data_IF_511224867688
#
_entry.id   IF_511224867688
#
_cell.length_a   1.000
_cell.length_b   1.000
_cell.length_c   1.000
_cell.angle_alpha   90.00
_cell.angle_beta   90.00
_cell.angle_gamma   90.00
#
_symmetry.space_group_name_H-M   'P 1'
#
loop_
_entity.id
_entity.type
_entity.pdbx_description
1 polymer ?
#
# COMPACT_ATOMS: atom_id res chain seq x y z
N UNK A 1 -13.03 2.26 -14.70
CA UNK A 1 -12.39 0.54 -14.51
C UNK A 1 -12.51 0.14 -13.67
N UNK A 2 -12.63 -1.51 -14.00
CA UNK A 2 -12.50 -2.42 -12.95
C UNK A 2 -11.49 -2.20 -11.87
N UNK A 3 -11.49 -2.63 -10.70
CA UNK A 3 -10.30 -2.73 -9.58
C UNK A 3 -8.85 -3.73 -10.09
N UNK A 4 -8.31 -2.99 -10.32
CA UNK A 4 -6.83 -4.27 -10.94
C UNK A 4 -7.12 -5.32 -10.06
N UNK A 5 -6.84 -6.73 -10.82
CA UNK A 5 -6.55 -8.14 -10.85
C UNK A 5 -5.81 -8.54 -9.67
N UNK A 6 -6.19 -8.93 -8.27
CA UNK A 6 -5.66 -9.64 -6.76
C UNK A 6 -5.55 -10.91 -7.18
N UNK A 7 -4.01 -11.17 -6.52
CA UNK A 7 -3.91 -13.25 -6.38
C UNK A 7 -4.36 -12.58 -4.94
N UNK A 8 -5.42 -13.73 -4.47
CA UNK A 8 -5.48 -14.03 -3.48
C UNK A 8 -4.80 -14.90 -2.64
N UNK A 9 -4.68 -14.91 -1.84
CA UNK A 9 -3.57 -15.88 -0.82
C UNK A 9 -4.26 -16.05 0.79
N UNK A 10 -5.41 -15.36 1.05
CA UNK A 10 -6.26 -14.93 2.02
C UNK A 10 -6.92 -16.27 3.07
N UNK A 11 -6.59 -17.28 2.06
CA UNK A 11 -6.75 -18.92 2.56
C UNK A 11 -5.52 -19.79 2.93
N UNK A 12 -4.91 -19.55 2.26
CA UNK A 12 -3.20 -19.75 3.02
C UNK A 12 -2.65 -19.10 4.34
N UNK A 13 -2.93 -18.21 3.92
CA UNK A 13 -2.27 -17.03 5.52
C UNK A 13 -3.12 -17.30 6.27
N UNK A 14 -4.65 -17.56 6.35
CA UNK A 14 -5.50 -17.76 7.32
C UNK A 14 -4.69 -19.52 8.21
N UNK A 15 -4.73 -20.27 6.68
CA UNK A 15 -4.20 -21.46 7.37
C UNK A 15 -3.16 -21.72 8.13
N UNK A 16 -2.02 -20.66 7.38
CA UNK A 16 -0.73 -20.29 8.12
C UNK A 16 -1.29 -20.01 10.09
N UNK A 17 -1.53 -19.08 10.02
CA UNK A 17 -1.93 -18.01 11.26
C UNK A 17 -2.88 -19.25 12.18
N UNK A 18 -3.53 -20.13 11.73
CA UNK A 18 -4.59 -21.07 12.37
C UNK A 18 -3.57 -22.58 12.81
N UNK A 19 -2.52 -22.52 12.04
CA UNK A 19 -1.53 -23.63 12.16
C UNK A 19 -0.39 -23.15 13.64
N UNK A 20 -0.10 -21.79 13.60
CA UNK A 20 0.73 -21.51 14.63
C UNK A 20 0.15 -20.77 15.79
N UNK A 21 -1.99 -20.59 15.65
CA UNK A 21 -2.27 -19.82 16.83
C UNK A 21 -1.65 -18.70 17.07
N UNK A 22 -2.72 -18.20 17.75
CA UNK A 22 -2.87 -16.86 18.47
C UNK A 22 -1.96 -15.61 18.45
N UNK A 23 -0.58 -16.53 18.64
CA UNK A 23 1.45 -15.94 19.17
C UNK A 23 1.85 -16.44 17.38
N UNK A 24 1.25 -16.76 16.67
CA UNK A 24 1.74 -16.94 14.82
C UNK A 24 2.78 -15.73 14.06
N UNK A 25 2.61 -14.48 15.25
CA UNK A 25 3.10 -13.13 14.80
C UNK A 25 4.78 -13.09 15.57
N UNK A 26 4.77 -13.45 16.70
CA UNK A 26 5.99 -14.01 16.96
C UNK A 26 6.81 -15.25 17.19
N UNK A 27 6.06 -16.03 16.07
CA UNK A 27 6.68 -17.35 16.16
C UNK A 27 7.71 -17.02 14.70
N UNK A 28 9.07 -17.29 14.59
CA UNK A 28 9.98 -17.04 13.65
C UNK A 28 9.34 -18.42 12.35
N UNK A 29 8.91 -19.14 12.55
CA UNK A 29 9.04 -20.11 11.70
C UNK A 29 7.05 -19.54 10.82
N UNK A 30 6.63 -19.14 11.54
CA UNK A 30 5.36 -18.34 10.69
C UNK A 30 5.77 -17.77 9.74
N UNK A 31 6.59 -16.65 10.32
CA UNK A 31 7.38 -16.16 9.16
C UNK A 31 7.87 -16.71 7.99
N UNK A 32 8.77 -17.67 8.46
CA UNK A 32 9.60 -17.97 7.59
C UNK A 32 8.40 -18.74 6.23
N UNK A 33 7.31 -19.58 6.88
CA UNK A 33 6.44 -20.25 6.10
C UNK A 33 5.27 -18.87 5.21
N UNK A 34 5.03 -17.90 5.87
CA UNK A 34 4.49 -17.17 5.20
C UNK A 34 4.93 -16.11 4.21
N UNK A 35 6.45 -15.93 4.38
CA UNK A 35 7.52 -15.63 3.42
C UNK A 35 7.65 -16.76 2.31
N UNK A 36 7.66 -17.84 2.35
CA UNK A 36 7.77 -19.05 1.26
C UNK A 36 6.68 -18.78 0.67
N UNK A 37 5.32 -18.55 1.16
CA UNK A 37 3.97 -18.53 0.42
C UNK A 37 3.95 -17.44 -0.85
N UNK A 38 4.76 -16.09 -0.14
CA UNK A 38 4.93 -15.24 -1.67
C UNK A 38 6.14 -15.06 -2.14
N UNK A 39 7.32 -15.99 -1.45
CA UNK A 39 8.25 -16.27 -2.30
C UNK A 39 9.07 -14.49 -1.57
N UNK A 40 9.29 -14.35 -0.65
CA UNK A 40 9.96 -12.96 -0.21
C UNK A 40 10.75 -13.20 1.10
N UNK A 41 11.62 -12.53 1.43
CA UNK A 41 12.73 -12.64 2.79
C UNK A 41 11.77 -11.11 3.37
N UNK A 42 11.37 -11.29 4.59
CA UNK A 42 11.21 -10.33 6.02
C UNK A 42 12.11 -10.39 6.76
N UNK A 43 11.93 -9.33 7.64
CA UNK A 43 12.26 -9.28 9.05
C UNK A 43 10.90 -10.02 10.04
N UNK A 44 11.67 -9.37 11.40
CA UNK A 44 11.20 -10.51 12.86
C UNK A 44 9.54 -9.94 12.74
N UNK A 45 9.08 -9.42 12.08
CA UNK A 45 7.53 -8.52 12.42
C UNK A 45 6.77 -8.82 10.97
N UNK A 46 7.47 -9.72 9.63
CA UNK A 46 6.55 -10.47 9.04
C UNK A 46 6.62 -9.23 7.89
N UNK A 47 7.77 -7.84 7.69
CA UNK A 47 7.33 -7.23 6.86
C UNK A 47 8.82 -7.25 5.53
N UNK A 48 8.38 -7.15 4.55
CA UNK A 48 9.12 -7.74 3.22
C UNK A 48 10.07 -7.35 3.29
N UNK A 49 11.33 -7.42 2.45
CA UNK A 49 12.64 -6.90 2.59
C UNK A 49 12.88 -6.21 1.26
N UNK A 50 14.00 -5.67 0.87
CA UNK A 50 14.12 -5.31 -0.01
C UNK A 50 13.17 -4.28 -1.06
N UNK A 51 12.43 -3.94 0.14
CA UNK A 51 11.17 -2.88 -0.74
C UNK A 51 11.55 -1.43 -1.23
N UNK A 52 11.42 -1.21 -2.94
CA UNK A 52 11.35 0.18 -3.26
C UNK A 52 10.58 1.19 -2.60
N UNK A 53 10.87 2.49 -2.53
CA UNK A 53 10.04 3.34 -2.05
C UNK A 53 9.88 4.36 -3.29
N UNK A 54 8.42 4.85 -3.65
CA UNK A 54 8.28 5.94 -4.61
C UNK A 54 7.31 6.95 -4.02
N UNK A 55 7.57 8.44 -4.01
CA UNK A 55 6.73 9.47 -3.45
C UNK A 55 6.24 9.65 -4.62
N UNK A 56 4.70 9.36 -4.60
CA UNK A 56 4.01 9.36 -6.00
C UNK A 56 3.11 11.14 -5.96
N UNK A 57 3.66 11.74 -4.81
CA UNK A 57 2.67 13.05 -4.58
C UNK A 57 3.28 13.77 -3.03
N UNK A 58 3.49 15.24 -3.57
CA UNK A 58 3.83 15.97 -2.37
C UNK A 58 3.49 17.21 -3.21
N UNK A 59 2.58 17.91 -1.87
CA UNK A 59 1.90 19.15 -1.81
C UNK A 59 2.26 19.54 -0.75
N UNK A 60 2.84 20.43 -0.10
CA UNK A 60 3.00 21.03 1.00
C UNK A 60 3.54 19.91 1.79
N UNK A 61 2.81 19.87 3.34
CA UNK A 61 2.84 18.83 4.07
C UNK A 61 2.24 17.66 4.20
N UNK A 62 1.57 17.50 2.42
CA UNK A 62 0.89 16.65 2.36
C UNK A 62 1.42 15.36 1.35
N UNK A 63 1.67 14.09 1.54
CA UNK A 63 2.69 13.04 1.14
C UNK A 63 1.98 12.13 1.11
N UNK A 64 2.08 11.57 -0.42
CA UNK A 64 1.85 9.87 -0.89
C UNK A 64 2.68 9.32 -0.95
N UNK A 65 3.05 7.94 -0.18
CA UNK A 65 4.01 7.38 -1.04
C UNK A 65 3.60 5.87 -1.12
N UNK A 66 4.53 4.71 -2.27
CA UNK A 66 4.00 3.85 -2.49
C UNK A 66 5.49 2.83 -2.20
N UNK A 67 5.06 1.95 -1.06
CA UNK A 67 6.53 0.70 -1.28
C UNK A 67 5.85 -0.46 -1.91
N UNK A 68 7.23 -1.06 -3.20
CA UNK A 68 6.31 -2.52 -3.73
C UNK A 68 7.95 -3.26 -3.38
N UNK A 69 7.48 -4.70 -3.39
CA UNK A 69 8.31 -6.18 -3.45
C UNK A 69 7.70 -6.69 -4.61
N UNK A 70 9.02 -6.48 -5.30
CA UNK A 70 8.81 -8.36 -6.42
C UNK A 70 8.86 -9.44 -5.96
N UNK A 71 8.75 -10.15 -6.02
CA UNK A 71 8.67 -11.44 -5.15
C UNK A 71 9.24 -12.24 -5.74
N UNK A 72 10.11 -13.51 -5.33
CA UNK A 72 10.00 -14.49 -6.51
C UNK A 72 9.51 -15.29 -7.36
N UNK A 73 7.97 -15.42 -7.05
CA UNK A 73 6.96 -15.89 -7.58
C UNK A 73 6.94 -15.04 -8.86
N UNK A 74 7.02 -13.52 -8.95
CA UNK A 74 6.34 -13.08 -9.66
C UNK A 74 5.49 -11.86 -9.55
N UNK A 75 5.07 -12.15 -8.42
CA UNK A 75 3.97 -11.19 -7.37
C UNK A 75 4.32 -10.09 -7.23
N UNK A 76 3.50 -8.76 -6.48
CA UNK A 76 3.97 -7.83 -6.07
C UNK A 76 3.01 -7.27 -5.14
N UNK A 77 3.85 -7.20 -4.08
CA UNK A 77 3.25 -6.31 -2.76
C UNK A 77 3.64 -5.00 -2.79
N UNK A 78 2.29 -4.96 -2.07
CA UNK A 78 2.31 -3.42 -1.43
C UNK A 78 1.87 -2.77 0.06
N UNK A 79 3.23 -1.68 -0.13
CA UNK A 79 3.02 -0.93 1.21
C UNK A 79 2.29 0.71 0.95
N UNK A 80 1.87 1.08 1.66
CA UNK A 80 1.39 2.94 1.36
C UNK A 80 1.73 3.35 2.96
N UNK A 81 2.41 4.97 2.24
CA UNK A 81 2.46 5.89 3.57
C UNK A 81 1.51 6.99 2.87
N UNK A 82 0.95 7.73 3.69
CA UNK A 82 0.10 9.04 3.49
C UNK A 82 0.18 9.70 4.77
N UNK A 83 0.54 11.01 4.54
CA UNK A 83 0.85 12.18 5.61
C UNK A 83 0.17 13.38 5.35
N UNK A 84 -0.45 13.90 6.09
CA UNK A 84 -0.84 15.54 5.94
C UNK A 84 -0.29 15.95 7.26
N UNK A 85 -0.32 17.80 7.46
CA UNK A 85 0.09 18.18 8.72
C UNK A 85 -0.20 17.69 9.71
N UNK A 86 -1.52 17.26 9.64
CA UNK A 86 -2.13 16.66 11.61
C UNK A 86 -2.56 15.61 11.33
N UNK A 87 -1.97 14.47 10.62
CA UNK A 87 -2.76 13.25 10.65
C UNK A 87 -1.95 12.21 9.40
N UNK A 88 -1.67 10.89 9.90
CA UNK A 88 -1.27 10.33 8.61
C UNK A 88 -1.53 8.64 9.08
N UNK A 89 -1.40 7.80 8.00
CA UNK A 89 -1.83 6.58 8.08
C UNK A 89 -0.11 5.76 7.10
N UNK A 90 0.14 4.60 7.46
CA UNK A 90 0.82 3.45 6.56
C UNK A 90 0.80 1.92 7.02
N UNK A 91 1.40 1.35 6.08
CA UNK A 91 1.51 0.57 6.20
C UNK A 91 2.86 -0.21 5.46
N UNK A 92 3.97 -0.94 5.78
CA UNK A 92 4.55 -1.96 4.81
C UNK A 92 4.44 -2.84 4.25
N UNK A 93 4.81 -3.25 2.97
CA UNK A 93 4.32 -4.68 1.94
C UNK A 93 4.40 -5.23 2.88
N UNK A 94 3.95 -6.72 3.60
CA UNK A 94 3.67 -7.71 4.63
C UNK A 94 3.74 -9.07 3.97
N UNK A 95 4.56 -9.84 4.54
CA UNK A 95 3.98 -11.08 3.86
C UNK A 95 2.83 -12.06 4.59
N UNK A 96 2.46 -11.07 5.57
CA UNK A 96 0.93 -11.71 6.14
C UNK A 96 0.05 -10.70 5.60
N UNK A 97 -0.01 -9.84 4.11
CA UNK A 97 -0.41 -9.58 3.16
C UNK A 97 -1.62 -10.60 2.44
N UNK A 98 -2.81 -10.83 2.57
CA UNK A 98 -4.00 -11.73 1.93
C UNK A 98 -3.80 -11.44 0.70
N UNK A 99 -2.79 -9.95 -0.39
CA UNK A 99 -3.54 -10.07 -1.54
C UNK A 99 -1.82 -9.43 -2.22
N UNK A 100 -1.82 -9.89 -2.81
CA UNK A 100 -0.41 -9.18 -4.19
C UNK A 100 -1.09 -9.05 -5.36
N UNK A 101 -0.25 -8.45 -6.27
CA UNK A 101 -0.92 -8.48 -7.51
C UNK A 101 0.43 -8.65 -8.75
N UNK A 102 -0.53 -8.99 -10.00
CA UNK A 102 0.40 -9.57 -10.63
C UNK A 102 1.22 -8.98 -11.68
N UNK A 103 1.31 -7.66 -11.53
CA UNK A 103 2.21 -6.66 -11.97
C UNK A 103 2.48 -5.51 -11.01
N UNK A 104 3.77 -4.66 -10.91
CA UNK A 104 3.71 -3.43 -10.55
C UNK A 104 3.28 -2.23 -10.98
N UNK A 105 2.46 -2.16 -12.35
CA UNK A 105 1.29 -1.62 -12.94
C UNK A 105 0.01 -1.61 -12.07
N UNK A 106 -0.41 -2.99 -11.71
CA UNK A 106 -1.46 -3.22 -11.03
C UNK A 106 -1.39 -2.66 -9.18
N UNK A 107 -0.39 -2.83 -8.79
CA UNK A 107 0.29 -2.41 -7.59
C UNK A 107 -0.16 -0.95 -7.31
N UNK A 108 0.53 0.07 -8.43
CA UNK A 108 0.58 1.54 -8.73
C UNK A 108 -0.67 1.30 -8.38
N UNK A 109 -1.46 1.00 -9.85
CA UNK A 109 -3.04 1.93 -9.91
C UNK A 109 -3.65 1.45 -8.56
N UNK A 110 -3.29 0.44 -7.82
CA UNK A 110 -4.74 0.05 -6.64
C UNK A 110 -3.74 1.02 -5.62
N UNK A 111 -2.34 1.39 -5.53
CA UNK A 111 -1.77 2.18 -4.43
C UNK A 111 -2.25 3.43 -4.38
N UNK A 112 -2.66 4.42 -5.65
CA UNK A 112 -3.13 5.42 -6.24
C UNK A 112 -4.13 5.68 -5.92
N UNK A 113 -5.19 4.63 -5.85
CA UNK A 113 -6.68 4.65 -5.34
C UNK A 113 -6.74 4.70 -4.13
N UNK A 114 -6.34 3.95 -3.05
CA UNK A 114 -6.18 4.17 -2.06
C UNK A 114 -5.39 5.60 -0.83
N UNK A 115 -4.43 5.98 -1.82
CA UNK A 115 -3.95 7.48 -1.92
C UNK A 115 -5.31 8.41 -2.20
N UNK A 116 -5.82 8.21 -3.56
CA UNK A 116 -6.70 9.45 -3.60
C UNK A 116 -8.38 8.85 -2.60
N UNK A 117 -8.69 8.06 -2.41
CA UNK A 117 -9.70 7.59 -0.97
C UNK A 117 -8.90 8.59 0.47
N UNK A 118 -7.92 8.26 0.58
CA UNK A 118 -8.30 9.01 1.97
C UNK A 118 -7.90 10.61 1.74
N UNK A 119 -7.00 11.15 0.28
CA UNK A 119 -7.08 12.68 0.34
C UNK A 119 -8.59 13.23 0.81
N UNK A 120 -9.27 12.44 -0.61
CA UNK A 120 -10.43 12.93 -0.71
C UNK A 120 -11.25 12.98 0.86
N UNK A 121 -11.27 11.98 2.00
CA UNK A 121 -12.34 11.94 2.69
C UNK A 121 -11.23 12.76 3.77
N UNK A 122 -9.93 13.56 3.40
CA UNK A 122 -9.72 14.88 4.22
C UNK A 122 -10.11 16.04 4.36
N UNK A 123 -10.88 16.06 2.16
CA UNK A 123 -10.98 17.70 1.78
C UNK A 123 -12.53 17.44 2.70
N UNK A 124 -13.27 16.60 2.88
CA UNK A 124 -14.67 16.61 3.46
C UNK A 124 -14.74 16.96 4.64
N UNK A 125 -13.76 16.49 5.44
CA UNK A 125 -13.81 16.15 6.91
C UNK A 125 -13.98 17.41 7.66
N UNK A 126 -15.04 17.87 8.54
CA UNK A 126 -15.49 19.07 9.43
C UNK A 126 -14.41 19.21 11.02
N UNK A 127 -13.58 18.37 10.96
CA UNK A 127 -12.78 18.70 12.74
C UNK A 127 -11.88 19.72 12.67
N UNK A 128 -12.13 19.87 13.95
CA UNK A 128 -11.30 20.68 14.23
C UNK A 128 -9.54 21.24 13.97
N UNK A 129 -8.92 20.09 14.05
CA UNK A 129 -7.75 20.12 13.03
C UNK A 129 -7.59 19.79 11.60
N UNK A 130 -8.70 20.98 10.51
CA UNK A 130 -8.74 20.71 9.23
C UNK A 130 -8.39 21.93 8.97
N UNK A 131 -7.35 22.59 8.92
CA UNK A 131 -7.67 23.87 8.41
C UNK A 131 -8.04 24.01 6.93
N UNK A 132 -8.54 25.38 6.54
CA UNK A 132 -8.74 25.41 5.09
C UNK A 132 -7.59 25.21 3.96
N UNK A 133 -6.25 25.33 4.76
CA UNK A 133 -5.30 25.16 3.84
C UNK A 133 -4.97 23.76 3.79
N UNK A 134 -5.04 22.94 4.82
CA UNK A 134 -4.86 21.71 4.46
C UNK A 134 -5.47 21.01 3.93
N UNK A 135 -7.03 21.38 3.87
CA UNK A 135 -8.14 21.08 2.77
C UNK A 135 -7.59 21.50 1.22
N UNK A 136 -7.24 22.89 1.45
CA UNK A 136 -6.91 23.51 -0.20
C UNK A 136 -5.69 22.22 -0.69
N UNK A 137 -4.43 21.92 0.20
CA UNK A 137 -3.60 20.88 -0.22
C UNK A 137 -4.51 19.56 -0.47
N UNK A 138 -4.94 19.19 -0.15
CA UNK A 138 -5.45 17.88 0.06
C UNK A 138 -6.16 17.78 -1.48
N UNK A 139 -6.76 18.72 -1.64
CA UNK A 139 -7.54 18.52 -3.19
C UNK A 139 -7.12 18.70 -3.96
N UNK A 140 -5.69 19.52 -4.09
CA UNK A 140 -4.92 19.45 -5.04
C UNK A 140 -3.91 18.28 -5.57
N UNK A 141 -3.49 17.42 -3.99
CA UNK A 141 -3.08 16.14 -4.21
C UNK A 141 -4.18 15.46 -4.59
N UNK A 142 -5.79 14.96 -4.56
CA UNK A 142 -6.28 14.38 -5.39
C UNK A 142 -7.05 14.28 -6.73
N UNK A 143 -6.43 15.93 -7.49
CA UNK A 143 -6.46 16.25 -8.47
C UNK A 143 -5.36 15.85 -9.18
N UNK A 144 -3.76 15.72 -8.83
CA UNK A 144 -2.99 15.61 -9.32
C UNK A 144 -3.08 14.11 -9.68
N UNK A 145 -3.30 13.32 -8.55
CA UNK A 145 -3.09 12.02 -8.61
C UNK A 145 -4.33 10.92 -9.05
N UNK A 146 -5.55 12.17 -10.00
CA UNK A 146 -6.76 11.54 -10.70
C UNK A 146 -5.63 11.80 -12.16
N UNK A 147 -4.98 12.89 -12.47
CA UNK A 147 -3.95 13.44 -13.82
C UNK A 147 -2.91 11.92 -13.81
N UNK A 148 -2.45 11.23 -12.66
CA UNK A 148 -1.62 10.47 -12.51
C UNK A 148 -2.01 9.09 -13.05
N UNK A 149 -3.71 8.86 -12.81
CA UNK A 149 -4.55 7.74 -13.35
C UNK A 149 -4.69 7.67 -15.00
N UNK A 150 -4.18 9.16 -15.58
CA UNK A 150 -4.76 8.63 -17.03
C UNK A 150 -3.00 8.26 -17.90
N UNK A 151 -3.43 7.12 -18.83
CA UNK A 151 -2.41 6.32 -18.89
C UNK A 151 -1.10 7.78 -19.95
N UNK A 152 0.13 7.63 -19.45
CA UNK A 152 1.06 7.86 -20.20
C UNK A 152 0.88 7.38 -21.60
N UNK A 153 -0.39 7.81 -22.57
CA UNK A 153 -0.37 7.78 -23.66
C UNK A 153 0.27 8.21 -24.84
N UNK A 154 1.38 9.12 -24.30
CA UNK A 154 2.58 9.24 -25.07
C UNK A 154 4.12 9.02 -24.91
N UNK A 155 4.31 7.70 -25.47
CA UNK A 155 5.90 7.50 -26.31
C UNK A 155 5.26 6.02 -26.89
N UNK A 156 4.68 6.25 -27.94
CA UNK A 156 5.63 5.11 -28.97
C UNK A 156 5.24 6.18 -30.51
#
# INVERSE_FOLDING_TARGET
MSAPPKIDKSKEIQSIKSKFGSRYYFNPEAHKEAALLWGAECNDCGVALNRKKEVIIQVASCIGELQFVETSKGYWLLGISAQTSVSGFGYAPSVWDNFGFASYWDARAFGVEKLIKFFSARVVTSNSCSSATTKANCQRVVELLRGERAPQLDLF
#
